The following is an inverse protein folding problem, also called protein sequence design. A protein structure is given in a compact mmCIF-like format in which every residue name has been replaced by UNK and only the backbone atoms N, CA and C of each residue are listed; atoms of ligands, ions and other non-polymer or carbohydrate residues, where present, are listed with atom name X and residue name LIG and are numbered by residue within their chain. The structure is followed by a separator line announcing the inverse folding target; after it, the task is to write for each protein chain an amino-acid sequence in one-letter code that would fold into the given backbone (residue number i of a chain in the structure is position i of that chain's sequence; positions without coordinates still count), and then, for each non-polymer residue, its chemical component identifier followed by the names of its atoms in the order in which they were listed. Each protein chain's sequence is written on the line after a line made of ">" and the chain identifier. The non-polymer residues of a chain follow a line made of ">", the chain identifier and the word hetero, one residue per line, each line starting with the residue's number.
data_IF_230410730703
#
_entry.id   IF_230410730703
#
_cell.length_a   1.000
_cell.length_b   1.000
_cell.length_c   1.000
_cell.angle_alpha   90.00
_cell.angle_beta   90.00
_cell.angle_gamma   90.00
#
_symmetry.space_group_name_H-M   'P 1'
#
loop_
_entity.id
_entity.type
_entity.pdbx_description
1 polymer ?
#
# COMPACT_ATOMS: atom_id res chain seq x y z
N UNK A 1 -9.61 -24.12 -11.17
CA UNK A 1 -10.08 -23.13 -10.09
C UNK A 1 -10.46 -22.37 -10.56
N UNK A 2 -11.42 -21.75 -11.40
CA UNK A 2 -11.97 -20.40 -11.90
C UNK A 2 -12.23 -19.38 -10.70
N UNK A 3 -11.62 -17.94 -10.27
CA UNK A 3 -12.54 -17.21 -9.44
C UNK A 3 -13.42 -16.63 -9.92
N UNK A 4 -14.29 -16.90 -9.65
CA UNK A 4 -15.57 -16.23 -10.18
C UNK A 4 -16.08 -15.59 -9.13
N UNK A 5 -15.67 -14.18 -9.03
CA UNK A 5 -16.52 -13.18 -8.79
C UNK A 5 -16.66 -12.68 -7.28
N UNK A 6 -15.54 -13.02 -6.74
CA UNK A 6 -15.41 -12.27 -5.41
C UNK A 6 -14.06 -11.39 -5.56
N UNK A 7 -14.11 -9.94 -5.78
CA UNK A 7 -13.32 -9.31 -5.07
C UNK A 7 -12.75 -9.44 -3.74
N UNK A 8 -11.81 -9.81 -3.63
CA UNK A 8 -10.60 -9.64 -2.50
C UNK A 8 -11.10 -8.60 -1.59
N UNK A 9 -11.72 -7.81 -0.92
CA UNK A 9 -11.69 -6.70 0.47
C UNK A 9 -10.63 -6.70 0.73
N UNK A 10 -9.96 -6.03 0.52
CA UNK A 10 -8.40 -5.20 1.89
C UNK A 10 -9.00 -4.59 2.84
N UNK A 11 -9.27 -5.34 3.87
CA UNK A 11 -9.78 -4.54 5.20
C UNK A 11 -9.08 -3.03 5.81
N UNK A 12 -9.50 -2.14 5.52
CA UNK A 12 -8.80 -1.11 5.21
C UNK A 12 -8.39 -0.28 6.82
N UNK A 13 -9.05 -1.37 7.65
CA UNK A 13 -8.59 -1.30 9.55
C UNK A 13 -7.45 -1.65 9.57
N UNK A 14 -7.18 -3.38 9.15
CA UNK A 14 -6.10 -3.82 9.55
C UNK A 14 -4.94 -3.07 9.02
N UNK A 15 -5.19 -2.71 7.36
CA UNK A 15 -4.01 -2.01 6.58
C UNK A 15 -3.57 -0.80 7.64
N UNK A 16 -4.54 0.15 8.12
CA UNK A 16 -4.10 1.28 8.65
C UNK A 16 -3.17 1.27 9.87
N UNK A 17 -3.45 0.00 10.73
CA UNK A 17 -2.60 0.10 11.72
C UNK A 17 -1.40 0.00 11.93
N UNK A 18 -0.98 -0.87 10.57
CA UNK A 18 0.26 -1.44 10.30
C UNK A 18 1.03 -0.11 9.38
N UNK A 19 0.44 0.62 8.69
CA UNK A 19 0.78 2.26 8.13
C UNK A 19 1.09 2.77 8.80
N UNK A 20 -0.01 3.37 10.21
CA UNK A 20 0.32 4.34 11.53
C UNK A 20 1.69 3.75 12.19
N UNK A 21 2.06 2.30 12.36
CA UNK A 21 2.87 2.13 12.98
C UNK A 21 4.35 2.32 12.64
N UNK A 22 4.14 1.90 10.85
CA UNK A 22 5.69 1.98 9.84
C UNK A 22 5.73 4.10 10.10
N UNK A 23 4.66 4.45 9.61
CA UNK A 23 4.34 6.36 9.58
C UNK A 23 5.08 6.90 10.59
N UNK A 24 4.65 6.43 12.16
CA UNK A 24 5.66 6.88 13.49
C UNK A 24 6.63 7.05 13.41
N UNK A 25 7.40 6.23 13.06
CA UNK A 25 9.12 5.32 12.79
C UNK A 25 9.69 6.58 11.28
N UNK A 26 9.21 6.50 10.75
CA UNK A 26 9.76 7.17 8.79
C UNK A 26 9.17 8.67 9.16
N UNK A 27 7.82 8.70 9.12
CA UNK A 27 7.45 10.25 8.90
C UNK A 27 7.45 9.96 7.43
N UNK A 28 7.43 9.32 6.65
CA UNK A 28 7.24 9.23 5.47
C UNK A 28 5.70 9.35 4.88
N UNK A 29 5.72 8.18 3.34
CA UNK A 29 4.08 8.30 3.09
C UNK A 29 4.21 6.97 3.06
N UNK A 30 2.76 6.37 2.69
CA UNK A 30 2.91 4.69 2.79
C UNK A 30 0.94 4.87 2.15
N UNK A 31 1.35 3.94 1.03
CA UNK A 31 0.42 3.37 0.25
C UNK A 31 0.18 2.04 -0.20
N UNK A 32 -1.31 1.46 0.34
CA UNK A 32 -1.69 0.22 -0.17
C UNK A 32 -2.42 -0.06 -1.40
N UNK A 33 -1.93 -0.48 -2.50
CA UNK A 33 -2.79 -0.76 -3.37
C UNK A 33 -3.45 -1.98 -3.91
N UNK A 34 -4.55 -2.15 -4.45
CA UNK A 34 -5.32 -3.66 -4.88
C UNK A 34 -4.66 -3.92 -6.19
N UNK A 35 -4.74 -5.01 -6.28
CA UNK A 35 -4.56 -5.78 -7.81
C UNK A 35 -4.79 -4.70 -8.99
N UNK A 36 -5.96 -4.19 -8.84
CA UNK A 36 -6.41 -2.89 -9.89
C UNK A 36 -5.38 -1.55 -9.90
N UNK A 37 -4.59 -1.89 -9.04
CA UNK A 37 -3.68 -0.23 -8.80
C UNK A 37 -4.52 0.66 -8.60
N UNK A 38 -5.49 0.31 -7.88
CA UNK A 38 -6.33 1.40 -6.91
C UNK A 38 -6.14 1.53 -5.65
N UNK A 39 -6.54 2.82 -5.24
CA UNK A 39 -5.76 2.98 -3.87
C UNK A 39 -6.54 2.39 -2.87
N UNK A 40 -6.06 1.19 -1.88
CA UNK A 40 -7.01 0.71 -0.79
C UNK A 40 -6.80 1.64 0.36
N UNK A 41 -5.97 2.21 0.76
CA UNK A 41 -5.61 3.56 1.72
C UNK A 41 -4.11 4.28 1.86
N UNK A 42 -4.09 5.20 2.16
CA UNK A 42 -2.70 6.08 2.11
C UNK A 42 -3.01 6.88 3.35
N UNK A 43 -1.16 6.86 4.14
CA UNK A 43 -0.87 7.38 5.29
C UNK A 43 0.03 8.65 4.50
N UNK A 44 -0.10 9.66 5.39
CA UNK A 44 0.81 10.66 4.09
C UNK A 44 1.25 11.11 5.71
N UNK A 45 2.45 11.31 6.05
CA UNK A 45 2.79 11.87 7.51
C UNK A 45 3.73 12.92 7.03
N UNK A 46 4.81 12.96 5.81
CA UNK A 46 5.29 13.69 5.31
C UNK A 46 5.12 15.41 5.00
N UNK A 47 5.99 16.51 6.25
CA UNK A 47 5.42 17.86 5.24
C UNK A 47 5.80 17.73 3.62
N UNK A 48 6.83 17.02 3.34
CA UNK A 48 7.56 17.26 1.83
C UNK A 48 6.73 16.35 1.15
N UNK A 49 6.23 14.96 1.05
CA UNK A 49 5.54 14.63 0.09
C UNK A 49 3.77 15.56 -0.12
N UNK A 50 3.56 15.52 1.21
CA UNK A 50 2.42 17.16 0.95
C UNK A 50 2.25 18.53 0.29
N UNK A 51 3.45 18.41 0.34
CA UNK A 51 3.72 19.84 -0.64
C UNK A 51 3.92 19.56 -1.91
N UNK A 52 4.75 18.28 -2.21
CA UNK A 52 4.76 17.90 -3.97
C UNK A 52 3.16 17.56 -4.10
N UNK A 53 2.21 16.97 -3.27
CA UNK A 53 0.84 16.31 -3.86
C UNK A 53 0.03 17.60 -4.04
N UNK A 54 0.15 18.40 -2.81
CA UNK A 54 -0.74 19.62 -3.09
C UNK A 54 -0.57 20.82 -3.11
N UNK A 55 0.65 21.21 -3.75
CA UNK A 55 1.03 22.93 -4.14
C UNK A 55 1.79 22.26 -5.37
N UNK A 56 2.28 21.64 -5.79
CA UNK A 56 2.59 20.96 -7.43
C UNK A 56 1.84 21.54 -8.47
N UNK A 57 2.18 22.19 -9.14
CA UNK A 57 1.22 21.70 -11.10
C UNK A 57 1.09 20.44 -11.20
N UNK A 58 2.12 19.30 -11.01
CA UNK A 58 2.50 18.11 -11.06
C UNK A 58 1.75 17.10 -9.89
N UNK A 59 0.68 17.09 -9.25
CA UNK A 59 0.07 16.47 -8.08
C UNK A 59 0.05 14.91 -8.68
N UNK A 60 -0.04 14.92 -9.62
CA UNK A 60 -0.12 13.25 -9.93
C UNK A 60 1.06 12.41 -9.99
N UNK A 61 2.54 13.25 -10.37
CA UNK A 61 3.51 12.42 -10.44
C UNK A 61 3.95 11.36 -9.30
N UNK A 62 4.35 11.71 -8.34
CA UNK A 62 3.94 11.10 -7.26
C UNK A 62 2.90 9.73 -7.02
N UNK A 63 1.83 9.87 -7.08
CA UNK A 63 0.80 9.05 -7.07
C UNK A 63 1.18 7.77 -8.55
N UNK A 64 1.09 8.24 -9.61
CA UNK A 64 1.59 7.90 -10.61
C UNK A 64 2.57 6.90 -10.74
N UNK A 65 3.63 7.40 -10.38
CA UNK A 65 4.67 6.93 -10.09
C UNK A 65 4.65 5.28 -9.53
N UNK A 66 4.17 6.26 -7.93
CA UNK A 66 3.71 4.81 -6.44
C UNK A 66 2.68 3.70 -7.44
N UNK A 67 2.21 4.23 -8.30
CA UNK A 67 1.07 3.50 -8.83
C UNK A 67 1.63 2.14 -9.35
N UNK A 68 2.83 2.81 -10.44
CA UNK A 68 3.86 2.08 -11.64
C UNK A 68 4.41 0.73 -11.26
N UNK A 69 5.30 1.55 -10.09
CA UNK A 69 6.37 0.86 -9.26
C UNK A 69 5.06 -0.14 -8.64
N UNK A 70 4.03 -0.56 -7.92
CA UNK A 70 3.13 -1.28 -7.44
C UNK A 70 2.56 -1.98 -8.44
N UNK A 71 2.42 -1.96 -9.38
CA UNK A 71 1.99 -2.61 -10.64
C UNK A 71 3.06 -3.78 -10.66
N UNK A 72 4.13 -3.32 -11.25
CA UNK A 72 5.39 -3.79 -11.53
C UNK A 72 5.63 -4.86 -10.50
N UNK A 73 5.35 -4.73 -9.24
CA UNK A 73 5.28 -5.52 -8.27
C UNK A 73 4.33 -6.55 -8.06
N UNK A 74 3.20 -6.20 -8.56
CA UNK A 74 1.95 -7.48 -8.77
C UNK A 74 2.29 -7.80 -9.46
N UNK A 75 2.72 -7.65 -10.83
CA UNK A 75 3.13 -8.17 -11.58
C UNK A 75 3.87 -9.15 -11.72
N UNK A 76 5.26 -9.13 -11.22
CA UNK A 76 6.62 -10.02 -10.89
C UNK A 76 6.35 -10.21 -10.21
N UNK A 77 5.56 -10.42 -8.96
CA UNK A 77 5.40 -11.01 -7.88
C UNK A 77 6.73 -10.91 -6.53
N UNK A 78 7.38 -9.71 -6.62
CA UNK A 78 8.29 -9.65 -5.95
C UNK A 78 8.53 -7.90 -5.81
N UNK A 79 9.08 -7.87 -4.79
CA UNK A 79 9.83 -6.47 -4.32
C UNK A 79 10.29 -6.17 -5.16
N UNK A 80 10.05 -4.46 -5.61
CA UNK A 80 11.51 -3.24 -6.00
C UNK A 80 11.15 -2.15 -5.35
N UNK A 81 12.51 -1.37 -5.27
CA UNK A 81 13.05 -0.95 -5.31
C UNK A 81 13.27 0.63 -5.58
N UNK A 82 12.97 1.62 -5.56
CA UNK A 82 13.27 2.44 -6.58
C UNK A 82 12.98 4.14 -6.04
N UNK A 83 14.14 5.23 -6.65
CA UNK A 83 13.94 6.19 -6.43
C UNK A 83 13.10 6.99 -7.08
N UNK A 84 12.08 7.81 -6.29
CA UNK A 84 11.09 8.52 -7.23
C UNK A 84 11.37 9.74 -7.07
N UNK A 85 10.49 10.75 -8.69
CA UNK A 85 10.64 11.99 -8.72
C UNK A 85 10.84 12.85 -7.49
N UNK A 86 10.17 12.75 -6.14
CA UNK A 86 10.61 13.51 -5.72
C UNK A 86 12.02 13.18 -4.50
N UNK A 87 12.76 12.19 -5.09
CA UNK A 87 14.27 11.98 -4.75
C UNK A 87 14.22 11.27 -3.60
N UNK A 88 13.08 10.40 -3.40
CA UNK A 88 12.71 9.10 -1.72
C UNK A 88 13.07 8.28 -2.68
N UNK A 89 13.50 6.62 -1.86
CA UNK A 89 13.55 5.63 -2.08
C UNK A 89 11.96 5.33 -1.64
N UNK A 90 11.60 4.14 -2.56
CA UNK A 90 10.32 4.19 -2.10
C UNK A 90 10.27 2.56 -2.62
N UNK A 91 10.19 1.20 -1.45
CA UNK A 91 10.06 -0.13 -1.00
C UNK A 91 8.41 -0.56 -1.59
N UNK A 92 8.30 -0.86 -3.19
CA UNK A 92 6.95 -1.93 -3.47
C UNK A 92 7.58 -2.80 -2.44
N UNK A 93 6.27 -3.69 -2.02
CA UNK A 93 6.08 -5.49 -2.01
C UNK A 93 5.07 -6.18 -2.05
N UNK A 94 5.13 -7.05 -2.56
CA UNK A 94 3.95 -7.86 -3.26
C UNK A 94 3.00 -8.13 -1.58
N UNK A 95 1.85 -8.14 -1.90
CA UNK A 95 0.38 -8.68 -0.68
C UNK A 95 -0.04 -9.38 -1.32
N UNK A 96 0.44 -11.13 -0.35
CA UNK A 96 0.09 -12.32 -0.68
C UNK A 96 -1.28 -13.24 -0.42
N UNK A 97 -1.94 -14.02 -0.78
CA UNK A 97 -2.51 -14.68 -0.34
C UNK A 97 -1.81 -15.61 0.05
N UNK A 98 -1.13 -16.45 -1.26
CA UNK A 98 -0.54 -17.73 -1.07
C UNK A 98 1.01 -17.35 -1.81
N UNK A 99 2.02 -18.78 -1.97
CA UNK A 99 2.80 -18.42 -3.48
C UNK A 99 2.73 -17.76 -4.68
N UNK A 100 1.79 -17.83 -5.07
CA UNK A 100 0.90 -17.74 -6.37
C UNK A 100 0.06 -16.29 -6.99
N UNK A 101 -1.01 -16.15 -5.31
CA UNK A 101 -1.75 -15.47 -5.85
C UNK A 101 -1.40 -14.01 -4.53
N UNK A 102 -1.03 -12.82 -5.96
CA UNK A 102 -1.29 -11.80 -5.06
C UNK A 102 -2.36 -10.61 -5.56
N UNK A 103 -2.85 -9.87 -4.10
CA UNK A 103 -3.73 -9.38 -4.03
C UNK A 103 -3.54 -8.03 -4.08
N UNK A 104 -2.43 -7.44 -4.07
CA UNK A 104 -1.79 -6.22 -3.79
C UNK A 104 -1.06 -5.49 -3.68
N UNK A 105 0.09 -4.27 -3.81
CA UNK A 105 0.94 -4.29 -3.20
C UNK A 105 1.18 -2.77 -2.05
N UNK A 106 2.12 -3.38 -1.02
CA UNK A 106 2.55 -2.42 0.01
C UNK A 106 3.29 -1.11 -0.41
N UNK A 107 3.63 -0.36 -0.41
CA UNK A 107 4.49 0.83 -1.22
C UNK A 107 4.47 2.21 0.12
N UNK A 108 6.50 1.64 0.15
CA UNK A 108 6.44 2.38 1.51
C UNK A 108 7.70 3.46 1.43
N UNK A 109 7.74 4.83 1.43
CA UNK A 109 8.51 5.53 1.49
C UNK A 109 10.16 5.27 2.22
N UNK A 110 11.66 4.79 2.20
CA UNK A 110 12.04 4.32 3.07
C UNK A 110 13.76 5.36 3.16
N UNK A 111 13.05 6.68 3.10
CA UNK A 111 14.17 7.40 3.39
C UNK A 111 13.73 8.78 3.55
N UNK A 112 14.88 9.78 3.57
CA UNK A 112 14.91 10.69 4.01
C UNK A 112 15.08 11.64 2.74
N UNK A 113 14.25 13.10 3.31
CA UNK A 113 13.96 13.69 2.23
C UNK A 113 15.75 14.69 1.66
N UNK A 114 16.01 14.68 0.33
CA UNK A 114 17.00 15.28 -0.12
C UNK A 114 17.44 16.68 0.53
N UNK A 115 18.55 16.88 1.00
CA UNK A 115 18.75 18.04 1.92
C UNK A 115 19.88 18.65 0.89
N UNK A 116 20.43 18.27 -0.26
CA UNK A 116 21.21 19.13 -1.34
C UNK A 116 20.38 20.75 -2.16
N UNK A 117 21.12 21.22 -2.00
CA UNK A 117 20.89 22.90 -2.55
C UNK A 117 20.30 22.50 -4.28
N UNK A 118 21.68 21.34 -5.03
CA UNK A 118 20.75 20.90 -6.78
C UNK A 118 19.79 20.21 -6.28
N UNK A 119 19.65 19.42 -5.38
CA UNK A 119 18.66 17.97 -5.74
C UNK A 119 17.31 18.76 -5.12
N UNK A 120 17.15 19.71 -4.70
CA UNK A 120 15.95 20.38 -4.24
C UNK A 120 15.64 21.67 -5.42
N UNK A 121 16.67 22.06 -5.75
CA UNK A 121 16.31 22.85 -7.20
C UNK A 121 15.62 21.99 -8.36
N UNK A 122 16.32 20.88 -8.80
CA UNK A 122 16.02 19.99 -9.71
C UNK A 122 14.60 19.41 -9.46
N UNK A 123 14.05 18.94 -8.03
CA UNK A 123 12.68 18.38 -8.10
C UNK A 123 11.75 19.78 -7.79
N UNK A 124 12.30 20.77 -7.44
CA UNK A 124 11.18 21.74 -7.37
C UNK A 124 10.92 22.47 -9.05
N UNK A 125 11.94 22.48 -10.17
CA UNK A 125 11.39 22.21 -11.22
C UNK A 125 10.69 21.43 -11.82
N UNK A 126 11.18 20.11 -11.59
CA UNK A 126 10.10 19.16 -12.32
C UNK A 126 9.34 18.64 -11.70
N UNK A 127 8.63 19.35 -10.42
CA UNK A 127 7.06 19.15 -9.98
C UNK A 127 6.66 21.07 -10.34
N UNK A 128 7.12 22.03 -10.87
CA UNK A 128 6.92 23.21 -10.90
C UNK A 128 5.94 23.89 -9.43
N UNK A 129 7.42 24.22 -8.42
CA UNK A 129 6.79 24.49 -7.31
C UNK A 129 7.70 25.54 -7.00
N UNK A 130 7.68 26.61 -6.84
CA UNK A 130 8.46 27.57 -6.21
C UNK A 130 10.05 26.64 -5.00
N UNK A 131 10.82 26.80 -5.30
CA UNK A 131 11.96 26.31 -4.61
C UNK A 131 11.72 26.51 -3.24
N UNK A 132 11.84 28.04 -2.82
CA UNK A 132 11.85 28.16 -1.41
C UNK A 132 10.64 27.87 -0.81
N UNK A 133 9.17 27.10 -0.57
CA UNK A 133 8.33 26.29 -0.31
C UNK A 133 8.96 25.05 -0.49
N UNK A 134 9.07 24.74 -1.32
CA UNK A 134 9.80 22.90 -1.57
C UNK A 134 11.04 22.83 -0.39
N UNK A 135 11.60 23.86 -0.01
CA UNK A 135 12.83 23.92 1.11
C UNK A 135 12.67 23.97 1.95
N UNK A 136 11.51 24.99 2.61
CA UNK A 136 10.77 24.75 3.71
C UNK A 136 10.22 23.85 4.52
N UNK A 137 9.15 22.75 3.41
CA UNK A 137 9.03 21.62 3.76
C UNK A 137 9.94 20.63 3.50
N UNK A 138 11.25 20.69 2.83
CA UNK A 138 12.56 19.82 3.46
C UNK A 138 12.65 20.03 5.03
N UNK A 139 12.93 21.56 5.18
CA UNK A 139 13.50 21.89 6.44
C UNK A 139 11.98 21.12 7.69
N UNK A 140 10.95 21.33 7.67
CA UNK A 140 10.24 20.55 8.42
C UNK A 140 10.44 19.30 8.47
N UNK A 141 10.86 18.78 7.22
CA UNK A 141 10.47 17.45 7.75
C UNK A 141 11.73 16.82 8.51
N UNK A 142 11.28 15.96 9.38
CA UNK A 142 12.42 15.57 10.50
C UNK A 142 13.37 14.34 9.72
N UNK A 143 14.51 14.49 10.07
CA UNK A 143 15.58 13.36 9.50
C UNK A 143 15.59 12.00 10.27
N UNK A 144 15.00 10.75 10.05
CA UNK A 144 15.62 9.63 10.14
C UNK A 144 16.71 9.29 10.36
N UNK A 145 17.15 8.65 11.71
CA UNK A 145 18.81 8.81 11.45
C UNK A 145 19.07 6.75 10.90
N UNK A 146 20.47 6.91 9.87
CA UNK A 146 20.46 6.03 8.85
C UNK A 146 20.32 4.76 10.05
N UNK A 147 20.49 4.25 10.83
CA UNK A 147 20.16 2.94 11.06
C UNK A 147 18.85 2.75 12.11
N UNK A 148 18.18 3.31 12.07
CA UNK A 148 16.63 3.51 12.20
C UNK A 148 16.02 3.33 10.65
N UNK A 149 16.62 3.75 9.44
CA UNK A 149 15.74 3.86 8.41
C UNK A 149 16.05 1.95 8.12
N UNK A 150 17.28 1.44 7.91
CA UNK A 150 17.71 -0.27 7.88
C UNK A 150 16.80 -0.65 8.63
N UNK A 151 16.53 -0.25 9.92
CA UNK A 151 15.47 -1.14 10.43
C UNK A 151 13.75 -1.04 10.16
N UNK A 152 13.82 0.12 9.95
CA UNK A 152 12.62 0.54 8.83
C UNK A 152 12.21 -0.17 7.92
N UNK A 153 12.89 -0.37 7.37
CA UNK A 153 13.51 -1.47 6.01
C UNK A 153 12.68 -2.97 6.20
N UNK A 154 13.53 -3.44 7.18
CA UNK A 154 12.83 -4.42 7.40
C UNK A 154 12.04 -4.88 8.12
N UNK A 155 11.65 -3.73 8.83
CA UNK A 155 9.99 -3.32 9.58
C UNK A 155 9.35 -3.44 8.51
N UNK A 156 9.39 -3.00 7.31
CA UNK A 156 7.96 -2.67 6.49
C UNK A 156 8.28 -4.53 5.78
N UNK A 157 9.02 -4.54 5.49
CA UNK A 157 9.25 -5.82 4.96
C UNK A 157 8.65 -7.25 5.67
N UNK A 158 8.63 -7.31 6.88
CA UNK A 158 8.21 -8.06 8.08
C UNK A 158 6.87 -7.78 8.09
N UNK A 159 6.22 -6.49 8.02
CA UNK A 159 4.61 -5.74 8.32
C UNK A 159 3.82 -6.59 7.40
N UNK A 160 4.67 -6.16 5.85
CA UNK A 160 3.86 -6.31 4.35
C UNK A 160 3.27 -8.11 4.59
N UNK A 161 4.67 -9.26 5.26
CA UNK A 161 4.44 -10.47 5.53
C UNK A 161 3.24 -10.85 6.23
N UNK A 162 2.83 -10.24 7.18
CA UNK A 162 2.48 -10.01 8.31
C UNK A 162 0.88 -9.79 7.81
N UNK A 163 0.51 -9.15 6.95
CA UNK A 163 -0.33 -8.27 6.48
C UNK A 163 -1.60 -9.40 5.40
N UNK A 164 0.04 -9.78 4.81
CA UNK A 164 -0.63 -11.00 3.85
C UNK A 164 -1.09 -12.45 4.34
N UNK A 165 -0.23 -12.90 5.64
CA UNK A 165 -0.56 -13.85 6.29
C UNK A 165 -2.06 -13.57 7.39
N UNK A 166 -2.49 -12.23 7.58
CA UNK A 166 -3.75 -11.96 8.35
C UNK A 166 -4.72 -12.03 7.48
N UNK A 167 -4.56 -11.22 5.97
CA UNK A 167 -5.54 -11.05 4.91
C UNK A 167 -6.04 -12.96 3.94
N UNK A 168 -4.73 -13.32 4.28
CA UNK A 168 -4.88 -15.24 4.05
C UNK A 168 -6.19 -15.79 4.71
N UNK A 169 -5.77 -15.59 6.31
CA UNK A 169 -6.64 -16.12 7.44
C UNK A 169 -7.68 -15.42 7.28
N UNK A 170 -7.97 -14.28 6.56
CA UNK A 170 -9.37 -13.30 6.79
C UNK A 170 -9.93 -13.72 5.34
N UNK A 171 -9.29 -14.12 4.10
CA UNK A 171 -9.77 -14.84 3.00
C UNK A 171 -10.62 -16.26 3.82
N UNK A 172 -9.40 -16.53 4.22
CA UNK A 172 -9.90 -18.37 4.09
C UNK A 172 -11.21 -18.72 4.90
N UNK A 173 -11.27 -17.68 6.33
CA UNK A 173 -12.55 -17.90 6.89
C UNK A 173 -13.81 -17.22 6.31
N UNK A 174 -13.63 -16.24 5.79
CA UNK A 174 -14.78 -15.99 4.64
C UNK A 174 -15.22 -16.87 3.95
N UNK A 175 -14.33 -17.31 3.02
CA UNK A 175 -14.49 -18.80 2.27
C UNK A 175 -15.26 -19.50 2.94
N UNK A 176 -14.94 -19.95 4.11
CA UNK A 176 -15.58 -21.58 4.71
C UNK A 176 -16.87 -21.00 5.48
N UNK A 177 -16.69 -19.77 5.56
CA UNK A 177 -18.58 -19.12 6.05
C UNK A 177 -19.11 -19.48 4.83
N UNK A 178 -18.81 -18.77 3.59
CA UNK A 178 -19.63 -18.77 2.59
C UNK A 178 -20.26 -20.20 2.08
N UNK A 179 -18.78 -20.86 2.06
CA UNK A 179 -19.37 -22.46 1.50
C UNK A 179 -20.12 -23.38 2.70
N UNK A 180 -20.22 -22.95 3.82
CA UNK A 180 -21.16 -23.27 4.78
C UNK A 180 -22.81 -22.53 4.59
N UNK A 181 -22.53 -21.29 4.65
CA UNK A 181 -23.54 -20.92 4.61
C UNK A 181 -24.54 -21.26 2.64
N UNK A 182 -24.54 -21.45 2.04
CA UNK A 182 -24.43 -22.68 1.06
C UNK A 182 -24.91 -23.84 1.06
N UNK A 183 -24.59 -24.64 1.74
CA UNK A 183 -24.22 -25.70 2.56
C UNK A 183 -26.24 -25.94 3.42
N UNK A 184 -25.99 -24.52 3.86
CA UNK A 184 -27.25 -24.56 4.42
C UNK A 184 -28.27 -24.23 3.86
N UNK A 185 -28.86 -23.17 2.86
CA UNK A 185 -29.11 -23.10 1.76
C UNK A 185 -29.58 -24.12 1.19
N UNK A 186 -28.67 -24.86 0.86
CA UNK A 186 -29.11 -26.13 0.32
C UNK A 186 -29.99 -27.16 0.81
N UNK A 187 -29.53 -27.34 1.99
CA UNK A 187 -30.44 -28.08 2.74
C UNK A 187 -31.46 -27.42 2.98
N UNK A 188 -31.89 -26.55 3.44
CA UNK A 188 -33.61 -25.57 3.79
C UNK A 188 -34.40 -25.85 2.85
N UNK A 189 -33.82 -25.75 1.44
CA UNK A 189 -34.04 -25.89 -0.40
C UNK A 189 -34.85 -27.85 0.05
N UNK A 190 -33.95 -28.67 0.58
CA UNK A 190 -34.58 -29.74 0.32
C UNK A 190 -35.45 -29.77 0.97
N UNK A 191 -35.48 -29.44 2.28
CA UNK A 191 -36.67 -29.52 3.26
C UNK A 191 -38.28 -28.91 2.82
N UNK A 192 -38.08 -27.33 2.00
CA UNK A 192 -39.40 -27.11 1.73
C UNK A 192 -39.78 -27.75 0.90
N UNK A 193 -38.83 -28.57 -0.37
CA UNK A 193 -39.67 -29.09 -0.87
C UNK A 193 -39.80 -30.50 -1.29
N UNK A 194 -39.66 -30.78 0.53
CA UNK A 194 -40.25 -32.74 0.52
C UNK A 194 -41.50 -32.28 1.82
N UNK A 195 -42.05 -30.79 2.21
CA UNK A 195 -42.82 -30.39 3.35
C UNK A 195 -43.82 -29.73 1.78
N UNK A 196 -44.06 -30.07 0.62
CA UNK A 196 -45.28 -29.50 -0.07
C UNK A 196 -45.68 -30.65 -0.86
N UNK A 197 -44.85 -32.05 -0.71
CA UNK A 197 -45.29 -33.27 -1.21
C UNK A 197 -46.15 -33.58 -0.13
N UNK A 198 -46.64 -33.59 0.40
CA UNK A 198 -47.86 -34.15 1.31
C UNK A 198 -48.84 -33.65 1.71
#
# INVERSE_FOLDING_TARGET
>A
MELIGQKIVLEREIISHIQIYLMNLLNTQDVVYNVDGEVVNEVNASPYCKTLHFVSERRDLCQCYSRELSKSTIHYKKQFEDVCPGGLTVLSMPISLDEHTVVGAHSVVISNTPRSKFSVYDIASQFNIDVHILWDAVKKTPLVPKPILKIAREQAISATELMSRVLTRIYTLKQSEASMAEKYHSIEEIFKSHNISK
#
